data_IF_050474499449
#
_entry.id   IF_050474499449
#
_cell.length_a   1.000
_cell.length_b   1.000
_cell.length_c   1.000
_cell.angle_alpha   90.00
_cell.angle_beta   90.00
_cell.angle_gamma   90.00
#
_symmetry.space_group_name_H-M   'P 1'
#
loop_
_entity.id
_entity.type
_entity.pdbx_description
1 polymer ?
#
# COMPACT_ATOMS: atom_id res chain seq x y z
N UNK A 1 28.14 13.17 -6.39
CA UNK A 1 26.84 13.51 -7.17
C UNK A 1 25.98 12.26 -6.59
N UNK A 2 26.43 10.49 -6.97
CA UNK A 2 25.73 9.67 -6.37
C UNK A 2 24.82 9.01 -5.22
N UNK A 3 25.71 10.07 -4.08
CA UNK A 3 25.50 10.34 -2.66
C UNK A 3 24.34 11.27 -2.59
N UNK A 4 24.07 12.45 -3.47
CA UNK A 4 23.30 13.20 -3.21
C UNK A 4 21.93 12.59 -3.66
N UNK A 5 22.17 12.09 -4.71
CA UNK A 5 20.79 11.95 -5.43
C UNK A 5 19.98 10.72 -4.75
N UNK A 6 20.71 9.96 -4.14
CA UNK A 6 20.25 9.28 -3.05
C UNK A 6 19.54 9.76 -2.04
N UNK A 7 20.93 10.29 -1.25
CA UNK A 7 20.07 10.95 -0.20
C UNK A 7 18.78 11.85 -0.21
N UNK A 8 18.40 12.47 -1.67
CA UNK A 8 17.76 13.52 -1.61
C UNK A 8 16.86 12.39 -2.35
N UNK A 9 16.09 11.34 -3.05
CA UNK A 9 15.22 10.18 -3.35
C UNK A 9 14.72 9.76 -2.26
N UNK A 10 15.77 9.42 -1.05
CA UNK A 10 15.21 8.18 0.03
C UNK A 10 14.90 9.58 0.79
N UNK A 11 15.07 10.89 1.21
CA UNK A 11 14.83 11.74 2.04
C UNK A 11 13.12 12.17 1.52
N UNK A 12 13.54 12.06 0.32
CA UNK A 12 11.73 12.68 -0.56
C UNK A 12 10.72 11.30 0.30
N UNK A 13 11.06 10.36 0.10
CA UNK A 13 10.49 8.74 0.35
C UNK A 13 10.52 8.72 1.56
N UNK A 14 10.96 8.88 2.29
CA UNK A 14 11.03 8.55 3.71
C UNK A 14 10.55 9.52 4.27
N UNK A 15 10.50 11.12 4.89
CA UNK A 15 10.09 12.16 5.48
C UNK A 15 8.57 12.06 5.54
N UNK A 16 7.72 11.87 4.53
CA UNK A 16 6.82 11.80 4.99
C UNK A 16 6.00 10.74 5.79
N UNK A 17 6.49 9.88 6.08
CA UNK A 17 6.52 8.10 6.83
C UNK A 17 7.03 9.07 8.78
N UNK A 18 8.04 9.70 8.24
CA UNK A 18 8.42 9.76 9.84
C UNK A 18 7.88 11.01 10.27
N UNK A 19 7.46 11.77 9.45
CA UNK A 19 6.00 13.32 10.05
C UNK A 19 5.27 12.26 10.19
N UNK A 20 4.14 11.26 9.29
CA UNK A 20 3.14 10.47 9.66
C UNK A 20 3.60 10.09 11.28
N UNK A 21 4.72 9.21 11.65
CA UNK A 21 4.37 8.33 12.69
C UNK A 21 4.85 9.37 14.22
N UNK A 22 5.72 10.68 14.01
CA UNK A 22 5.37 11.55 14.80
C UNK A 22 3.95 12.42 15.04
N UNK A 23 3.64 12.98 14.18
CA UNK A 23 2.68 13.57 14.35
C UNK A 23 1.08 12.57 14.35
N UNK A 24 0.96 11.45 14.63
CA UNK A 24 -0.10 10.39 14.92
C UNK A 24 0.39 9.70 16.28
N UNK A 25 0.99 10.37 17.35
CA UNK A 25 1.11 10.29 18.40
C UNK A 25 1.65 8.33 18.83
N UNK A 26 2.28 8.23 17.80
CA UNK A 26 2.90 6.87 18.13
C UNK A 26 4.34 6.27 18.62
N UNK A 27 4.86 7.63 18.48
CA UNK A 27 5.84 7.80 19.26
C UNK A 27 5.35 7.89 20.64
N UNK A 28 4.69 8.33 20.94
CA UNK A 28 4.46 8.76 22.59
C UNK A 28 3.66 7.25 22.83
N UNK A 29 3.51 6.37 22.46
CA UNK A 29 2.89 4.92 22.97
C UNK A 29 4.13 4.28 22.93
N UNK A 30 5.71 4.21 22.29
CA UNK A 30 6.81 3.65 22.58
C UNK A 30 6.17 2.21 21.03
N UNK A 31 5.35 2.42 20.25
CA UNK A 31 4.66 2.35 19.36
C UNK A 31 5.76 1.62 18.16
N UNK A 32 6.85 1.81 18.53
CA UNK A 32 8.40 1.28 17.42
C UNK A 32 8.48 -0.14 16.84
N UNK A 33 8.25 -0.90 18.70
CA UNK A 33 8.54 -2.44 18.28
C UNK A 33 7.63 -2.71 18.06
N UNK A 34 6.24 -2.78 17.79
CA UNK A 34 4.88 -2.85 17.09
C UNK A 34 4.62 -2.60 15.95
N UNK A 35 5.47 -1.51 15.01
CA UNK A 35 5.34 -1.36 14.08
C UNK A 35 6.39 -2.27 13.13
N UNK A 36 7.75 -2.39 13.87
CA UNK A 36 8.70 -3.76 13.39
C UNK A 36 7.94 -4.84 13.13
N UNK A 37 6.96 -5.11 14.42
CA UNK A 37 6.24 -6.42 14.34
C UNK A 37 5.11 -6.65 12.93
N UNK A 38 4.84 -5.38 13.12
CA UNK A 38 3.85 -5.50 11.45
C UNK A 38 4.48 -5.59 10.31
N UNK A 39 5.70 -4.92 10.37
CA UNK A 39 6.63 -5.17 8.95
C UNK A 39 7.08 -6.65 8.74
N UNK A 40 7.54 -6.87 10.26
CA UNK A 40 7.77 -8.36 9.91
C UNK A 40 6.70 -9.08 9.50
N UNK A 41 5.50 -9.00 9.85
CA UNK A 41 4.76 -9.62 9.22
C UNK A 41 3.99 -9.59 7.77
N UNK A 42 4.69 -8.18 7.40
CA UNK A 42 4.32 -8.09 5.96
C UNK A 42 5.44 -8.95 5.11
N UNK A 43 6.45 -8.86 5.58
CA UNK A 43 7.55 -9.63 4.82
C UNK A 43 7.50 -11.38 4.84
N UNK A 44 6.74 -11.80 6.00
CA UNK A 44 5.99 -13.05 5.91
C UNK A 44 5.32 -13.40 4.69
N UNK A 45 4.05 -12.27 4.92
CA UNK A 45 3.21 -12.61 3.86
C UNK A 45 3.53 -12.14 2.44
N UNK A 46 4.50 -11.54 1.95
CA UNK A 46 5.13 -10.83 1.03
C UNK A 46 6.03 -12.43 0.17
N UNK A 47 6.77 -12.56 1.20
CA UNK A 47 7.34 -14.05 0.95
C UNK A 47 6.52 -15.18 0.17
N UNK A 48 5.43 -15.07 1.35
CA UNK A 48 4.36 -16.71 0.82
C UNK A 48 3.37 -16.31 -0.33
N UNK A 49 3.53 -14.99 -0.95
CA UNK A 49 2.65 -14.05 -2.03
C UNK A 49 3.55 -14.54 -3.05
N UNK A 50 4.65 -14.45 -2.83
CA UNK A 50 5.92 -14.28 -4.09
C UNK A 50 5.78 -16.22 -4.67
N UNK A 51 6.21 -16.71 -3.37
CA UNK A 51 5.95 -18.67 -3.68
C UNK A 51 4.66 -19.07 -4.24
N UNK A 52 3.27 -18.41 -3.56
CA UNK A 52 2.51 -19.14 -4.43
C UNK A 52 2.40 -18.46 -6.13
N UNK A 53 2.21 -17.22 -6.12
CA UNK A 53 2.51 -16.72 -7.70
C UNK A 53 3.56 -17.41 -8.38
N UNK A 54 4.57 -17.87 -7.69
CA UNK A 54 5.94 -18.51 -8.51
C UNK A 54 5.37 -20.29 -8.83
N UNK A 55 4.46 -20.59 -7.94
CA UNK A 55 4.40 -21.76 -7.97
C UNK A 55 3.08 -22.43 -9.31
N UNK A 56 2.00 -21.16 -9.17
CA UNK A 56 0.75 -21.81 -9.55
C UNK A 56 0.84 -21.09 -11.09
N UNK A 57 1.38 -19.68 -10.58
CA UNK A 57 0.97 -19.03 -12.04
C UNK A 57 2.52 -19.54 -12.94
N UNK A 58 1.97 -20.04 -14.04
CA UNK A 58 3.28 -20.41 -15.63
C UNK A 58 3.91 -19.14 -15.56
N UNK A 59 4.87 -18.70 -16.43
CA UNK A 59 5.48 -17.35 -16.89
C UNK A 59 4.67 -17.38 -18.21
N UNK A 60 3.37 -16.57 -18.32
CA UNK A 60 2.90 -16.39 -19.12
C UNK A 60 3.68 -16.33 -21.09
N UNK A 61 3.52 -17.07 -21.85
CA UNK A 61 3.93 -17.59 -22.85
C UNK A 61 3.28 -17.09 -24.01
N UNK A 62 2.42 -16.06 -23.75
CA UNK A 62 1.41 -15.58 -25.02
C UNK A 62 2.48 -14.54 -26.34
N UNK A 63 2.07 -14.78 -27.04
CA UNK A 63 2.00 -13.61 -28.24
C UNK A 63 2.73 -12.06 -27.80
N UNK A 64 3.42 -11.51 -28.66
CA UNK A 64 3.77 -10.35 -28.58
C UNK A 64 2.49 -9.40 -28.68
N UNK A 65 2.03 -8.36 -27.64
CA UNK A 65 1.01 -7.45 -27.65
C UNK A 65 -0.70 -8.25 -27.07
N UNK A 66 -0.55 -9.21 -26.73
CA UNK A 66 -1.75 -10.04 -26.26
C UNK A 66 -1.93 -9.85 -24.26
N UNK A 67 -2.52 -8.45 -24.15
CA UNK A 67 -2.85 -8.67 -22.45
C UNK A 67 -3.44 -9.77 -21.88
N UNK A 68 -2.63 -10.45 -20.99
CA UNK A 68 -3.58 -11.71 -20.43
C UNK A 68 -4.30 -11.19 -19.00
N UNK A 69 -5.65 -10.27 -19.32
CA UNK A 69 -6.27 -10.14 -18.11
C UNK A 69 -6.61 -11.40 -17.33
N UNK A 70 -6.74 -12.36 -17.31
CA UNK A 70 -7.44 -13.40 -16.58
C UNK A 70 -6.13 -14.09 -15.64
N UNK A 71 -4.43 -13.74 -16.13
CA UNK A 71 -3.12 -13.90 -15.32
C UNK A 71 -3.31 -12.71 -14.45
N UNK A 72 -3.50 -11.46 -15.31
CA UNK A 72 -3.40 -10.04 -14.22
C UNK A 72 -4.39 -10.16 -12.75
N UNK A 73 -6.09 -10.70 -13.15
CA UNK A 73 -6.56 -10.50 -12.90
C UNK A 73 -6.56 -11.43 -11.32
N UNK A 74 -6.14 -12.57 -11.32
CA UNK A 74 -5.84 -13.96 -10.82
C UNK A 74 -4.72 -14.01 -9.90
N UNK A 75 -3.80 -12.47 -10.55
CA UNK A 75 -2.64 -12.13 -9.81
C UNK A 75 -3.10 -11.25 -8.33
N UNK A 76 -4.37 -10.30 -8.97
CA UNK A 76 -4.68 -9.57 -8.15
C UNK A 76 -5.52 -10.14 -6.95
N UNK A 77 -6.76 -11.27 -7.33
CA UNK A 77 -6.81 -12.05 -6.25
C UNK A 77 -5.99 -12.51 -5.43
N UNK A 78 -4.86 -12.49 -5.33
CA UNK A 78 -3.37 -12.74 -4.55
C UNK A 78 -3.11 -11.99 -2.97
N UNK A 79 -3.24 -10.72 -3.84
CA UNK A 79 -3.40 -9.50 -3.11
C UNK A 79 -4.49 -9.41 -2.03
N UNK A 80 -5.17 -10.27 -1.63
CA UNK A 80 -6.37 -10.41 -0.96
C UNK A 80 -5.22 -10.45 0.42
N UNK A 81 -4.41 -11.54 0.02
CA UNK A 81 -3.58 -11.71 1.27
C UNK A 81 -3.26 -11.12 2.01
N UNK A 82 -2.95 -9.86 1.47
CA UNK A 82 -1.78 -8.49 2.39
C UNK A 82 -3.24 -8.36 3.33
N UNK A 83 -4.44 -8.24 3.04
CA UNK A 83 -5.91 -7.85 4.17
C UNK A 83 -6.22 -8.91 5.28
N UNK A 84 -5.18 -10.34 4.62
CA UNK A 84 -5.76 -10.68 6.00
C UNK A 84 -4.12 -10.54 7.08
N UNK A 85 -3.12 -10.33 5.93
CA UNK A 85 -2.05 -10.00 6.98
C UNK A 85 -2.43 -8.71 7.99
N UNK A 86 -2.96 -7.56 7.63
CA UNK A 86 -3.47 -6.59 8.11
C UNK A 86 -4.38 -6.71 9.53
N UNK A 87 -5.23 -7.35 9.18
CA UNK A 87 -6.15 -8.24 9.83
C UNK A 87 -4.87 -8.30 11.53
N UNK A 88 -4.84 -9.95 10.88
CA UNK A 88 -3.60 -10.32 12.08
C UNK A 88 -2.89 -9.27 12.74
N UNK A 89 -2.17 -8.14 11.89
CA UNK A 89 -1.60 -7.44 12.75
C UNK A 89 -2.43 -6.69 13.86
N UNK A 90 -3.55 -6.51 13.40
CA UNK A 90 -4.32 -5.68 14.07
C UNK A 90 -4.99 -6.59 15.11
N UNK A 91 -5.50 -7.65 15.13
CA UNK A 91 -5.91 -8.69 16.15
C UNK A 91 -4.68 -8.78 17.27
N UNK A 92 -3.38 -9.14 16.85
CA UNK A 92 -2.17 -9.13 18.07
C UNK A 92 -2.14 -7.87 18.75
N UNK A 93 -2.42 -6.62 18.04
CA UNK A 93 -2.08 -4.87 18.80
C UNK A 93 -3.51 -5.11 19.65
N UNK A 94 -3.54 -4.78 20.97
CA UNK A 94 -4.39 -4.72 22.06
C UNK A 94 -4.20 -3.07 22.15
N UNK A 95 -5.43 -2.28 22.40
CA UNK A 95 -5.43 -0.62 22.29
C UNK A 95 -6.51 -0.32 21.95
N UNK A 96 -6.49 1.20 21.61
CA UNK A 96 -7.78 1.89 20.74
C UNK A 96 -7.67 1.40 19.25
N UNK A 97 -8.86 1.81 18.22
CA UNK A 97 -8.85 0.63 17.26
C UNK A 97 -7.63 2.37 15.90
N UNK A 98 -8.04 3.25 16.14
CA UNK A 98 -6.84 4.39 15.36
C UNK A 98 -5.78 4.08 15.86
N UNK A 99 -5.23 3.82 16.76
CA UNK A 99 -4.10 2.99 17.39
C UNK A 99 -3.73 1.78 16.54
N UNK A 100 -4.40 1.28 16.84
CA UNK A 100 -4.12 -0.58 16.07
C UNK A 100 -4.18 -0.24 14.21
N UNK A 101 -5.03 0.60 13.82
CA UNK A 101 -4.85 0.97 12.77
C UNK A 101 -3.36 1.79 12.14
N UNK A 102 -3.11 2.92 12.88
CA UNK A 102 -1.86 3.79 12.69
C UNK A 102 -0.26 2.44 12.81
N UNK A 103 -0.69 1.47 13.76
CA UNK A 103 0.39 1.02 13.94
C UNK A 103 0.47 -0.30 12.61
N UNK A 104 -0.42 -0.52 12.01
CA UNK A 104 -0.65 -1.57 10.64
C UNK A 104 -0.16 -0.90 9.98
N UNK A 105 -1.16 0.30 9.62
CA UNK A 105 -0.40 0.59 8.16
C UNK A 105 0.97 1.35 8.49
N UNK A 106 1.37 2.06 9.37
CA UNK A 106 3.21 2.48 9.31
C UNK A 106 4.01 1.20 9.04
N UNK A 107 3.83 0.16 10.08
CA UNK A 107 4.70 -0.67 10.04
C UNK A 107 5.06 -1.38 8.02
N UNK A 108 3.41 -1.62 7.88
CA UNK A 108 3.36 -2.12 6.97
C UNK A 108 3.99 -1.44 5.51
N UNK A 109 3.51 -0.21 5.14
CA UNK A 109 4.19 0.86 4.37
C UNK A 109 5.70 0.87 4.76
N UNK A 110 5.78 0.85 5.60
CA UNK A 110 7.55 1.14 5.81
C UNK A 110 8.51 0.36 5.52
N UNK A 111 7.72 -1.46 5.81
CA UNK A 111 8.32 -2.22 5.34
C UNK A 111 8.32 -2.49 3.53
N UNK A 112 7.39 -2.34 3.09
CA UNK A 112 7.01 -1.85 1.69
C UNK A 112 7.82 -1.36 1.13
N UNK A 113 8.22 -0.01 1.34
CA UNK A 113 9.28 1.03 1.14
C UNK A 113 10.40 0.48 1.46
N UNK A 114 11.14 -0.31 2.65
CA UNK A 114 12.31 -0.76 2.42
C UNK A 114 12.55 -2.14 1.59
N UNK A 115 11.66 -2.88 1.19
CA UNK A 115 11.28 -3.89 0.56
C UNK A 115 11.84 -3.97 -1.25
N UNK A 116 10.42 -2.39 -1.42
CA UNK A 116 10.80 -2.86 -2.79
C UNK A 116 11.35 -0.88 -3.23
N UNK A 117 11.96 -0.34 -2.22
CA UNK A 117 12.42 1.22 -3.14
C UNK A 117 13.82 1.34 -2.46
N UNK A 118 14.08 0.68 -1.48
CA UNK A 118 15.69 0.75 -1.06
C UNK A 118 16.75 0.41 -2.03
N UNK A 119 16.09 -0.91 -2.73
CA UNK A 119 17.26 -1.08 -3.49
C UNK A 119 17.37 -0.67 -4.75
N UNK A 120 16.01 -0.41 -5.40
CA UNK A 120 16.92 0.17 -6.79
C UNK A 120 17.03 1.55 -6.83
N UNK A 121 16.47 2.28 -5.79
CA UNK A 121 16.84 3.67 -5.09
C UNK A 121 18.74 3.61 -5.10
N UNK A 122 19.17 2.82 -3.67
CA UNK A 122 20.85 1.87 -3.47
C UNK A 122 21.24 2.06 -4.73
N UNK A 123 21.31 0.87 -5.79
CA UNK A 123 21.51 0.96 -7.09
C UNK A 123 22.05 1.76 -7.95
N UNK A 124 20.42 2.81 -8.66
CA UNK A 124 20.37 3.95 -8.74
C UNK A 124 21.25 4.81 -8.73
N UNK A 125 21.43 5.24 -7.24
CA UNK A 125 22.47 6.20 -6.59
C UNK A 125 23.93 5.86 -7.31
N UNK A 126 24.57 4.32 -7.86
CA UNK A 126 25.53 4.59 -8.39
C UNK A 126 25.78 4.83 -9.97
N UNK A 127 24.61 5.04 -10.70
CA UNK A 127 24.37 5.58 -12.14
C UNK A 127 25.26 6.57 -12.04
N UNK A 128 25.66 7.05 -13.26
CA UNK A 128 26.57 8.38 -13.55
C UNK A 128 25.63 9.31 -13.72
N UNK A 129 24.59 8.81 -14.10
CA UNK A 129 23.48 9.90 -14.69
C UNK A 129 22.12 9.92 -14.14
N UNK A 130 21.29 10.89 -13.83
CA UNK A 130 20.46 10.69 -12.82
C UNK A 130 18.89 10.92 -13.79
N UNK A 131 18.27 9.29 -13.28
CA UNK A 131 16.92 9.36 -14.17
C UNK A 131 15.99 10.36 -13.60
N UNK A 132 14.85 10.08 -13.81
CA UNK A 132 13.18 10.79 -13.38
C UNK A 132 12.83 9.77 -12.66
N UNK A 133 12.86 8.75 -12.97
CA UNK A 133 12.46 7.23 -12.27
C UNK A 133 12.07 6.89 -10.82
N UNK A 134 13.49 7.75 -10.61
CA UNK A 134 13.90 7.32 -9.32
C UNK A 134 13.46 8.31 -8.52
N UNK A 135 12.93 9.97 -8.90
CA UNK A 135 11.80 10.63 -8.38
C UNK A 135 10.56 9.64 -8.28
N UNK A 136 10.24 9.52 -9.70
CA UNK A 136 8.84 8.95 -9.65
C UNK A 136 8.34 8.04 -8.61
N UNK A 137 9.65 7.18 -8.52
CA UNK A 137 9.61 6.25 -7.65
C UNK A 137 9.55 6.44 -6.15
N UNK A 138 9.65 7.78 -5.73
CA UNK A 138 10.06 8.11 -4.14
C UNK A 138 8.47 9.06 -4.07
N UNK A 139 7.86 9.36 -5.08
CA UNK A 139 6.20 9.62 -5.26
C UNK A 139 5.55 8.79 -4.93
N UNK A 140 6.07 7.76 -5.92
CA UNK A 140 5.37 6.19 -5.72
C UNK A 140 4.93 6.03 -3.89
N UNK A 141 6.29 5.85 -3.53
CA UNK A 141 5.83 5.48 -2.20
C UNK A 141 5.17 5.98 -1.63
N UNK A 142 4.96 7.58 -1.49
CA UNK A 142 4.16 8.39 -0.82
C UNK A 142 2.91 8.35 -0.82
N UNK A 143 2.11 8.16 -2.21
CA UNK A 143 0.79 7.40 -2.62
C UNK A 143 0.61 6.32 -2.03
N UNK A 144 1.76 5.12 -2.08
CA UNK A 144 1.51 3.87 -1.73
C UNK A 144 1.27 3.75 0.52
N UNK A 145 2.12 5.08 0.64
CA UNK A 145 1.56 5.08 2.23
C UNK A 145 0.07 5.71 2.71
N UNK A 146 -0.32 6.57 1.87
CA UNK A 146 -1.56 6.98 2.09
C UNK A 146 -2.78 5.87 1.90
N UNK A 147 -2.29 5.24 0.24
CA UNK A 147 -3.25 3.68 0.25
C UNK A 147 -3.46 2.55 1.43
N UNK A 148 -1.77 2.69 2.11
CA UNK A 148 -1.77 1.49 3.13
C UNK A 148 -2.67 2.15 4.64
N UNK A 149 -2.35 3.44 4.42
CA UNK A 149 -3.66 3.89 5.72
C UNK A 149 -5.07 3.49 5.53
N UNK A 150 -5.50 4.14 4.18
CA UNK A 150 -6.61 3.52 3.93
C UNK A 150 -7.00 2.36 4.36
N UNK A 151 -6.27 1.47 3.03
CA UNK A 151 -7.10 -0.07 3.26
C UNK A 151 -6.87 -0.66 5.03
N UNK A 152 -5.40 -0.63 5.74
CA UNK A 152 -5.73 -1.08 7.36
C UNK A 152 -7.03 -0.27 7.73
N UNK A 153 -7.36 1.24 7.48
CA UNK A 153 -9.26 1.71 8.36
C UNK A 153 -10.08 0.74 7.61
N UNK A 154 -9.97 0.67 6.47
CA UNK A 154 -11.28 -0.17 6.11
C UNK A 154 -11.30 -1.28 6.47
N UNK A 155 -10.13 -2.28 6.44
CA UNK A 155 -10.33 -3.67 6.94
C UNK A 155 -9.96 -3.38 8.49
N UNK A 156 -10.01 -2.30 9.30
CA UNK A 156 -10.58 -2.41 10.58
C UNK A 156 -11.59 -2.22 10.84
N UNK A 157 -12.79 -1.26 9.96
CA UNK A 157 -14.08 -1.07 9.90
C UNK A 157 -14.91 -2.35 9.57
N UNK A 158 -14.26 -3.33 8.59
CA UNK A 158 -14.90 -4.37 7.92
C UNK A 158 -15.05 -5.72 9.28
N UNK A 159 -13.68 -5.56 9.81
CA UNK A 159 -13.61 -6.73 10.89
C UNK A 159 -14.30 -6.67 12.04
N UNK A 160 -15.29 -5.01 12.40
CA UNK A 160 -15.74 -4.64 13.64
C UNK A 160 -16.96 -5.44 14.16
N UNK A 161 -17.21 -5.76 14.90
CA UNK A 161 -18.98 -6.39 15.21
C UNK A 161 -20.20 -6.17 15.28
N UNK A 162 -19.33 -4.18 15.69
CA UNK A 162 -21.02 -3.35 16.00
C UNK A 162 -20.41 -2.74 14.65
N UNK A 163 -21.05 -3.38 13.32
CA UNK A 163 -20.81 -2.57 12.10
C UNK A 163 -22.51 -2.63 11.63
N UNK A 164 -23.14 -1.49 11.47
CA UNK A 164 -24.65 -1.24 11.13
C UNK A 164 -24.87 -1.76 9.16
N UNK A 165 -26.18 -2.77 9.15
CA UNK A 165 -25.95 -3.29 8.24
C UNK A 165 -25.72 -2.64 6.76
N UNK A 166 -26.25 -1.26 7.03
CA UNK A 166 -26.51 0.05 5.96
C UNK A 166 -24.92 0.40 5.30
N UNK A 167 -23.86 0.00 6.37
CA UNK A 167 -22.58 -0.01 5.82
C UNK A 167 -22.12 -0.49 5.71
N UNK A 168 -22.11 -2.02 6.05
CA UNK A 168 -21.94 -3.50 5.40
C UNK A 168 -20.90 -3.40 3.69
N UNK A 169 -22.13 -2.74 2.67
CA UNK A 169 -21.77 -3.04 1.27
C UNK A 169 -20.89 -1.62 0.88
N UNK A 170 -20.95 -0.83 1.18
CA UNK A 170 -19.73 0.50 1.32
C UNK A 170 -18.51 -0.10 1.71
N UNK A 171 -18.42 -0.16 2.74
CA UNK A 171 -16.77 -0.85 3.09
C UNK A 171 -16.68 -1.90 2.57
N UNK A 172 -17.12 -3.04 2.14
CA UNK A 172 -17.07 -4.22 1.16
C UNK A 172 -16.64 -3.78 0.07
N UNK A 173 -17.16 -2.77 -1.16
CA UNK A 173 -17.12 -2.15 -2.01
C UNK A 173 -15.82 -1.40 -1.84
N UNK A 174 -15.77 -0.51 -0.92
CA UNK A 174 -14.08 0.07 -1.11
C UNK A 174 -13.23 -0.59 -0.33
N UNK A 175 -12.98 -1.95 0.22
CA UNK A 175 -12.23 -2.98 0.39
C UNK A 175 -11.70 -3.57 -0.82
N UNK A 176 -13.03 -4.08 -1.49
CA UNK A 176 -12.53 -4.79 -3.51
C UNK A 176 -11.46 -3.75 -3.86
N UNK A 177 -11.90 -2.41 -3.83
CA UNK A 177 -11.45 -0.92 -4.76
C UNK A 177 -10.32 -1.01 -4.04
N UNK A 178 -9.71 -1.65 -2.95
CA UNK A 178 -8.16 -0.98 -2.46
C UNK A 178 -7.30 -2.23 -3.13
N UNK A 179 -7.72 -3.70 -3.09
CA UNK A 179 -7.05 -4.66 -3.96
C UNK A 179 -6.84 -4.49 -5.37
N UNK A 180 -8.06 -4.95 -5.88
CA UNK A 180 -8.11 -4.56 -6.84
C UNK A 180 -7.99 -3.11 -7.80
N UNK A 181 -7.00 -2.48 -7.34
CA UNK A 181 -6.68 -1.10 -7.41
C UNK A 181 -5.32 -1.11 -8.21
N UNK A 182 -4.37 -1.88 -8.00
CA UNK A 182 -2.95 -2.32 -9.21
C UNK A 182 -3.32 -2.66 -10.21
N UNK A 183 -4.55 -3.43 -10.50
CA UNK A 183 -5.20 -4.01 -11.88
C UNK A 183 -5.99 -3.22 -12.43
N UNK A 184 -7.07 -1.98 -11.72
CA UNK A 184 -7.83 -1.30 -12.41
C UNK A 184 -6.44 -0.25 -13.05
N UNK A 185 -5.17 0.00 -12.14
CA UNK A 185 -4.34 1.08 -12.74
C UNK A 185 -3.38 0.46 -13.95
N UNK A 186 -3.34 -0.88 -14.13
CA UNK A 186 -2.57 -1.52 -15.45
C UNK A 186 -3.60 -1.54 -16.35
N UNK A 187 -4.47 -1.90 -16.25
CA UNK A 187 -5.45 -1.85 -17.33
C UNK A 187 -6.00 -0.21 -17.53
N UNK A 188 -5.89 0.50 -17.00
CA UNK A 188 -5.83 2.03 -17.63
C UNK A 188 -4.66 2.24 -18.44
N UNK A 189 -3.36 2.01 -17.74
CA UNK A 189 -2.24 2.52 -18.59
C UNK A 189 -2.41 1.94 -20.12
N UNK A 190 -2.61 0.16 -19.63
CA UNK A 190 -2.40 -0.40 -21.20
C UNK A 190 -3.40 0.00 -22.28
N UNK A 191 -5.17 0.29 -21.38
CA UNK A 191 -5.40 1.11 -22.62
C UNK A 191 -5.69 2.31 -23.29
N UNK A 192 -4.88 2.99 -21.98
CA UNK A 192 -4.97 4.88 -23.09
C UNK A 192 -3.52 5.14 -23.16
N UNK A 193 -2.84 3.84 -22.88
CA UNK A 193 -1.04 3.96 -23.47
C UNK A 193 -0.28 4.93 -22.63
N UNK A 194 -0.72 5.21 -21.24
CA UNK A 194 -0.02 6.70 -20.48
C UNK A 194 1.21 6.63 -19.99
N UNK A 195 1.56 7.70 -20.35
CA UNK A 195 2.87 8.34 -20.23
C UNK A 195 3.58 8.40 -18.28
N UNK A 196 4.37 7.66 -18.01
CA UNK A 196 4.79 7.20 -16.72
C UNK A 196 3.94 8.58 -15.50
N UNK A 197 4.08 9.86 -16.20
CA UNK A 197 3.91 11.00 -15.34
C UNK A 197 2.54 10.83 -15.17
N UNK A 198 1.80 10.79 -15.97
CA UNK A 198 0.24 10.61 -16.11
C UNK A 198 -0.51 9.36 -15.17
N UNK A 199 0.17 8.59 -15.58
CA UNK A 199 0.34 7.08 -14.53
C UNK A 199 0.23 7.42 -12.96
N UNK A 200 1.36 8.13 -12.67
CA UNK A 200 1.65 8.81 -11.59
C UNK A 200 0.42 9.64 -10.74
N UNK A 201 -0.28 10.30 -11.67
CA UNK A 201 -0.95 11.27 -11.32
C UNK A 201 -2.43 10.72 -11.31
N UNK A 202 -2.70 9.79 -12.14
CA UNK A 202 -4.13 9.24 -12.16
C UNK A 202 -3.94 7.90 -11.03
N UNK A 203 -2.60 7.53 -10.23
CA UNK A 203 -2.39 6.66 -9.39
C UNK A 203 -3.34 7.40 -7.72
N UNK A 204 -2.02 9.12 -7.91
CA UNK A 204 -2.56 10.02 -6.76
C UNK A 204 -3.91 10.09 -6.68
N UNK A 205 -4.60 10.16 -7.96
CA UNK A 205 -6.02 10.69 -7.27
C UNK A 205 -6.93 9.59 -7.51
N UNK A 206 -6.38 8.58 -7.99
CA UNK A 206 -7.05 7.07 -7.54
C UNK A 206 -7.29 6.91 -6.35
N UNK A 207 -5.73 7.03 -5.32
CA UNK A 207 -5.58 6.53 -3.66
C UNK A 207 -6.24 7.85 -3.29
N UNK A 208 -6.35 9.01 -3.94
CA UNK A 208 -6.60 10.18 -2.89
C UNK A 208 -8.85 9.91 -2.75
N UNK A 209 -8.75 9.68 -3.55
CA UNK A 209 -10.24 9.32 -3.82
C UNK A 209 -10.76 8.20 -2.38
N UNK A 210 -9.99 7.43 -3.00
CA UNK A 210 -10.32 5.59 -2.35
C UNK A 210 -9.76 6.18 -0.54
N UNK A 211 -8.81 7.43 -0.14
CA UNK A 211 -8.61 7.95 1.06
C UNK A 211 -9.58 8.72 2.10
N UNK A 212 -10.04 9.38 0.85
CA UNK A 212 -11.21 10.79 1.02
C UNK A 212 -12.50 9.70 1.70
N UNK A 213 -13.09 9.14 0.72
CA UNK A 213 -14.21 7.60 0.86
C UNK A 213 -13.91 6.79 2.13
N UNK A 214 -12.75 6.34 2.68
CA UNK A 214 -12.30 5.45 3.88
C UNK A 214 -12.50 6.37 4.84
N UNK A 215 -12.40 8.07 4.69
CA UNK A 215 -11.96 8.85 5.95
C UNK A 215 -13.58 9.27 6.70
N UNK A 216 -14.42 9.78 5.21
CA UNK A 216 -15.90 10.05 5.34
C UNK A 216 -16.77 8.50 6.06
N UNK A 217 -16.33 7.46 5.16
CA UNK A 217 -17.14 6.20 6.20
C UNK A 217 -16.20 6.38 7.45
N UNK A 218 -15.47 6.41 7.61
CA UNK A 218 -14.96 6.58 9.31
C UNK A 218 -15.59 7.49 10.26
N UNK A 219 -15.42 8.54 9.96
CA UNK A 219 -16.19 9.74 10.53
C UNK A 219 -17.80 9.27 10.56
N UNK A 220 -18.46 8.73 9.43
CA UNK A 220 -19.95 8.27 9.61
C UNK A 220 -20.07 7.46 10.72
N UNK A 221 -19.31 6.49 10.90
CA UNK A 221 -19.30 5.05 11.82
C UNK A 221 -18.74 5.86 13.02
N UNK A 222 -18.25 6.43 13.31
CA UNK A 222 -17.96 7.15 14.78
C UNK A 222 -19.08 7.73 15.33
N UNK A 223 -19.95 9.02 14.26
CA UNK A 223 -20.89 9.62 14.91
C UNK A 223 -22.31 8.83 14.65
N UNK A 224 -22.24 7.93 14.26
CA UNK A 224 -23.61 7.22 14.40
C UNK A 224 -23.67 5.80 15.65
N UNK A 225 -22.48 5.89 15.86
CA UNK A 225 -22.36 5.42 17.56
C UNK A 225 -22.21 6.25 18.94
#
# INVERSE_FOLDING_TARGET
MTLFHFGNCLALAYFPYFITYKCSGLSEYNAFWRCVQAGATYLFVQLCKMLFLATFFPTWEGGAGVYDFVGEFMKATVDLADLLGLHLVMSRNAGKGEYKIMVAAMGWATAELIMSRCIPLWVGARGIEFDWKYIQMSFDSNISLVHYIAMAAVVWMFTRYDLPKSFRLPVTVLLGLCVYKAFIMELFVHVFVLGSWTALLVKAVLTGSISLCSLFLYIMLVHSN
#
